data_IF_355023043758
#
_entry.id   IF_355023043758
#
_cell.length_a   1.000
_cell.length_b   1.000
_cell.length_c   1.000
_cell.angle_alpha   90.00
_cell.angle_beta   90.00
_cell.angle_gamma   90.00
#
_symmetry.space_group_name_H-M   'P 1'
#
loop_
_entity.id
_entity.type
_entity.pdbx_description
1 polymer ?
#
# COMPACT_ATOMS: atom_id res chain seq x y z
N UNK A 1 -23.70 -33.63 27.33
CA UNK A 1 -22.49 -33.90 26.51
C UNK A 1 -22.35 -32.62 25.27
N UNK A 2 -21.43 -31.79 25.83
CA UNK A 2 -21.60 -30.56 24.89
C UNK A 2 -19.82 -30.42 24.50
N UNK A 3 -20.37 -30.50 23.00
CA UNK A 3 -18.92 -30.85 21.53
C UNK A 3 -18.82 -29.13 21.50
N UNK A 4 -18.06 -28.90 22.39
CA UNK A 4 -17.38 -27.40 21.82
C UNK A 4 -16.55 -27.75 21.18
N UNK A 5 -16.15 -27.80 20.16
CA UNK A 5 -14.70 -28.38 19.13
C UNK A 5 -14.50 -26.71 19.34
N UNK A 6 -12.92 -26.44 19.01
CA UNK A 6 -12.53 -25.83 19.05
C UNK A 6 -12.75 -24.53 17.57
N UNK A 7 -13.29 -23.23 17.75
CA UNK A 7 -13.35 -22.60 16.50
C UNK A 7 -12.06 -22.09 15.91
N UNK A 8 -11.91 -23.02 14.92
CA UNK A 8 -10.94 -22.64 14.19
C UNK A 8 -11.15 -21.02 13.79
N UNK A 9 -10.60 -20.25 14.11
CA UNK A 9 -10.59 -18.71 13.71
C UNK A 9 -9.95 -18.50 12.59
N UNK A 10 -11.12 -18.08 11.88
CA UNK A 10 -10.16 -17.67 10.27
C UNK A 10 -9.29 -16.74 10.85
N UNK A 11 -7.74 -17.46 10.50
CA UNK A 11 -6.79 -16.01 10.34
C UNK A 11 -6.87 -15.08 9.64
N UNK A 12 -7.22 -14.25 10.26
CA UNK A 12 -7.72 -12.83 9.43
C UNK A 12 -6.28 -12.19 9.16
N UNK A 13 -5.97 -12.10 7.76
CA UNK A 13 -4.39 -12.22 7.09
C UNK A 13 -4.63 -10.27 6.65
N UNK A 14 -3.27 -9.93 6.81
CA UNK A 14 -3.78 -8.21 6.58
C UNK A 14 -2.98 -7.99 5.27
N UNK A 15 -4.06 -7.52 4.42
CA UNK A 15 -4.29 -7.00 3.00
C UNK A 15 -3.33 -5.61 2.63
N UNK A 16 -2.66 -5.63 1.31
CA UNK A 16 -1.92 -4.18 1.58
C UNK A 16 -2.72 -3.93 0.16
N UNK A 17 -3.20 -2.51 0.20
CA UNK A 17 -3.51 -2.26 -0.88
C UNK A 17 -2.93 -0.62 -1.39
N UNK A 18 -2.33 -0.71 -2.93
CA UNK A 18 -2.07 0.68 -3.64
C UNK A 18 -3.47 1.05 -4.23
N UNK A 19 -3.34 2.48 -4.02
CA UNK A 19 -4.36 2.95 -4.61
C UNK A 19 -4.49 4.16 -4.88
N UNK A 20 -4.11 4.53 -6.47
CA UNK A 20 -4.01 5.05 -7.01
C UNK A 20 -4.55 6.19 -8.13
N UNK A 21 -4.41 7.25 -8.37
CA UNK A 21 -5.24 8.13 -9.44
C UNK A 21 -4.29 8.08 -10.66
N UNK A 22 -4.83 8.02 -11.67
CA UNK A 22 -4.56 7.29 -13.49
C UNK A 22 -4.32 6.21 -13.25
N UNK A 23 -4.40 5.75 -14.44
CA UNK A 23 -3.94 4.77 -14.97
C UNK A 23 -2.75 3.99 -15.88
N UNK A 24 -1.77 2.96 -15.42
CA UNK A 24 -1.27 3.17 -16.03
C UNK A 24 -0.99 2.39 -17.52
N UNK A 25 -2.36 1.68 -17.48
CA UNK A 25 -2.32 0.51 -18.86
C UNK A 25 -1.20 -0.13 -19.71
N UNK A 26 -0.85 -0.21 -20.56
CA UNK A 26 0.29 -0.53 -20.84
C UNK A 26 1.96 0.15 -20.98
N UNK A 27 1.99 1.12 -20.01
CA UNK A 27 3.01 1.33 -20.02
C UNK A 27 4.08 0.97 -19.23
N UNK A 28 4.94 0.45 -19.55
CA UNK A 28 6.70 -0.38 -18.62
C UNK A 28 6.13 -0.45 -17.26
N UNK A 29 5.69 0.51 -15.52
CA UNK A 29 5.16 0.70 -14.98
C UNK A 29 4.41 -0.39 -14.50
N UNK A 30 3.36 -0.61 -15.17
CA UNK A 30 2.39 -1.43 -14.71
C UNK A 30 3.31 -2.69 -14.57
N UNK A 31 4.02 -3.03 -15.38
CA UNK A 31 4.48 -4.60 -15.51
C UNK A 31 5.56 -4.92 -14.58
N UNK A 32 6.05 -3.74 -14.35
CA UNK A 32 7.24 -3.78 -12.86
C UNK A 32 6.10 -3.95 -11.58
N UNK A 33 4.67 -3.08 -11.22
CA UNK A 33 4.56 -2.88 -10.13
C UNK A 33 3.93 -4.33 -10.04
N UNK A 34 3.33 -4.89 -11.57
CA UNK A 34 2.45 -6.37 -11.29
C UNK A 34 3.76 -7.56 -10.29
N UNK A 35 4.83 -7.17 -11.06
CA UNK A 35 6.03 -8.20 -10.90
C UNK A 35 6.32 -7.72 -9.63
N UNK A 36 6.16 -6.66 -8.59
CA UNK A 36 6.66 -6.83 -7.20
C UNK A 36 5.44 -7.29 -6.59
N UNK A 37 4.21 -7.02 -6.86
CA UNK A 37 2.90 -7.04 -6.44
C UNK A 37 3.01 -8.71 -6.05
N UNK A 38 3.17 -9.45 -7.34
CA UNK A 38 3.17 -10.96 -7.35
C UNK A 38 3.91 -11.55 -6.50
N UNK A 39 5.66 -10.91 -6.38
CA UNK A 39 6.52 -11.47 -5.60
C UNK A 39 6.09 -11.34 -3.89
N UNK A 40 5.61 -10.38 -3.62
CA UNK A 40 5.13 -9.94 -2.66
C UNK A 40 3.97 -11.03 -2.03
N UNK A 41 3.25 -11.44 -3.11
CA UNK A 41 2.03 -12.06 -2.68
C UNK A 41 2.93 -13.78 -2.68
N UNK A 42 3.93 -14.27 -3.10
CA UNK A 42 4.05 -15.10 -3.09
C UNK A 42 4.82 -15.36 -1.47
N UNK A 43 5.76 -14.60 -1.27
CA UNK A 43 6.77 -14.22 0.05
C UNK A 43 5.48 -13.88 1.03
N UNK A 44 4.77 -12.66 1.44
CA UNK A 44 3.75 -12.25 1.98
C UNK A 44 3.25 -13.41 2.91
N UNK A 45 2.61 -14.77 1.93
CA UNK A 45 1.95 -15.72 2.80
C UNK A 45 2.37 -16.11 3.75
N UNK A 46 3.91 -16.22 3.44
CA UNK A 46 4.63 -17.23 4.33
C UNK A 46 4.79 -16.27 5.68
N UNK A 47 4.97 -15.21 5.75
CA UNK A 47 4.78 -13.77 6.75
C UNK A 47 3.49 -13.77 7.76
N UNK A 48 2.45 -14.65 7.36
CA UNK A 48 0.85 -14.25 7.36
C UNK A 48 0.36 -12.91 6.83
N UNK A 49 0.52 -12.43 5.97
CA UNK A 49 -0.10 -11.06 5.07
C UNK A 49 -1.18 -11.65 4.25
N UNK A 50 -2.23 -11.21 3.86
CA UNK A 50 -2.85 -11.29 2.93
C UNK A 50 -2.22 -10.59 1.07
N UNK A 51 -3.11 -10.12 0.50
CA UNK A 51 -2.31 -10.14 -0.80
C UNK A 51 -2.46 -8.76 -0.31
N UNK A 52 -1.35 -8.16 -1.18
CA UNK A 52 -0.92 -6.73 -1.84
C UNK A 52 -2.04 -6.94 -3.54
N UNK A 53 -2.11 -5.83 -3.74
CA UNK A 53 -3.05 -5.31 -4.93
C UNK A 53 -2.99 -3.95 -5.19
N UNK A 54 -3.24 -3.37 -6.63
CA UNK A 54 -3.17 -2.26 -7.41
C UNK A 54 -4.60 -2.04 -7.51
N UNK A 55 -5.12 -0.64 -7.20
CA UNK A 55 -6.49 -0.27 -7.47
C UNK A 55 -5.66 0.87 -8.05
N UNK A 56 -6.58 1.39 -9.32
CA UNK A 56 -6.63 2.32 -10.25
C UNK A 56 -7.54 3.10 -9.96
N UNK A 57 -8.15 4.68 -9.80
CA UNK A 57 -9.29 4.99 -9.75
C UNK A 57 -8.97 6.42 -11.18
N UNK A 58 -9.77 6.75 -11.49
CA UNK A 58 -9.68 7.99 -12.95
C UNK A 58 -10.60 8.84 -12.89
N UNK A 59 -10.67 10.22 -12.58
CA UNK A 59 -11.75 11.25 -12.77
C UNK A 59 -11.47 11.02 -14.52
N UNK A 60 -12.73 10.59 -14.69
CA UNK A 60 -13.05 10.75 -16.30
C UNK A 60 -13.42 11.76 -17.07
N UNK A 61 -13.90 12.72 -16.10
CA UNK A 61 -14.52 14.49 -16.39
C UNK A 61 -13.24 15.25 -16.26
N UNK A 62 -12.55 15.24 -15.58
CA UNK A 62 -11.19 16.50 -15.50
C UNK A 62 -11.91 16.94 -14.11
N UNK A 63 -12.45 16.81 -13.43
CA UNK A 63 -13.25 17.28 -12.22
C UNK A 63 -12.27 17.58 -11.34
N UNK A 64 -11.05 17.50 -11.38
CA UNK A 64 -10.36 17.85 -10.37
C UNK A 64 -9.64 17.25 -8.77
N UNK A 65 -9.11 17.96 -8.56
CA UNK A 65 -8.31 17.25 -7.12
C UNK A 65 -9.39 16.37 -5.96
N UNK A 66 -10.81 17.05 -6.24
CA UNK A 66 -11.86 16.93 -5.17
C UNK A 66 -12.31 15.46 -5.10
N UNK A 67 -12.48 15.64 -6.76
CA UNK A 67 -13.00 14.46 -7.47
C UNK A 67 -12.71 13.34 -7.49
N UNK A 68 -10.96 13.00 -7.39
CA UNK A 68 -10.06 12.44 -7.37
C UNK A 68 -9.79 11.78 -5.94
N UNK A 69 -9.99 12.99 -5.00
CA UNK A 69 -10.56 12.37 -3.32
C UNK A 69 -11.00 11.21 -3.38
N UNK A 70 -12.48 11.71 -3.98
CA UNK A 70 -13.92 11.15 -3.63
C UNK A 70 -13.68 9.96 -4.14
N UNK A 71 -13.00 9.64 -5.49
CA UNK A 71 -13.08 7.99 -6.25
C UNK A 71 -11.96 7.23 -5.24
N UNK A 72 -10.54 7.77 -4.70
CA UNK A 72 -9.61 7.34 -3.84
C UNK A 72 -10.29 7.36 -2.40
N UNK A 73 -11.53 7.51 -1.93
CA UNK A 73 -12.00 7.53 -0.78
C UNK A 73 -12.74 6.24 -0.99
N UNK A 74 -13.58 6.35 -1.81
CA UNK A 74 -14.37 4.69 -2.14
C UNK A 74 -13.70 3.85 -2.43
N UNK A 75 -12.06 3.63 -3.12
CA UNK A 75 -11.40 2.92 -3.24
C UNK A 75 -11.02 2.42 -1.74
N UNK A 76 -11.00 2.95 -0.55
CA UNK A 76 -10.23 2.62 0.60
C UNK A 76 -11.03 0.88 1.02
N UNK A 77 -10.15 0.07 1.23
CA UNK A 77 -11.36 -0.98 1.60
C UNK A 77 -11.21 -0.39 2.89
N UNK A 78 -12.47 -1.36 3.83
CA UNK A 78 -13.20 -1.27 5.01
C UNK A 78 -12.11 -1.29 6.16
N UNK A 79 -11.88 -0.54 7.73
CA UNK A 79 -10.99 -0.82 8.42
C UNK A 79 -9.74 -0.69 7.90
N UNK A 80 -9.21 -0.11 7.38
CA UNK A 80 -7.62 0.33 6.69
C UNK A 80 -7.15 1.16 7.47
N UNK A 81 -5.60 0.86 7.59
CA UNK A 81 -5.20 1.70 8.19
C UNK A 81 -4.43 2.66 6.78
N UNK A 82 -4.86 3.68 6.69
CA UNK A 82 -4.57 5.17 5.70
C UNK A 82 -3.38 5.46 5.73
N UNK A 83 -2.31 5.53 4.81
CA UNK A 83 -0.85 6.05 4.53
C UNK A 83 -1.07 7.20 3.25
N UNK A 84 -0.82 7.94 3.27
CA UNK A 84 -0.86 9.13 1.74
C UNK A 84 0.61 8.91 1.31
N UNK A 85 1.22 9.22 0.22
CA UNK A 85 2.60 9.53 -0.08
C UNK A 85 2.04 10.69 -0.27
N UNK A 86 3.04 11.69 0.25
CA UNK A 86 3.50 12.81 0.35
C UNK A 86 4.51 13.56 0.37
N UNK A 87 5.21 14.64 -0.07
CA UNK A 87 6.24 15.04 -0.67
C UNK A 87 7.17 15.54 1.16
N UNK A 88 6.03 16.12 1.83
CA UNK A 88 5.53 16.76 3.24
C UNK A 88 5.87 15.75 4.24
N UNK A 89 5.50 14.18 4.07
CA UNK A 89 5.32 13.24 5.29
C UNK A 89 6.90 12.64 5.50
N UNK A 90 6.72 11.92 6.79
CA UNK A 90 8.21 11.41 7.15
C UNK A 90 8.70 10.17 6.01
N UNK A 91 10.03 10.65 5.86
CA UNK A 91 11.22 9.42 5.30
C UNK A 91 11.02 8.61 6.01
N UNK A 92 11.30 6.95 5.42
CA UNK A 92 11.34 5.58 6.19
C UNK A 92 12.64 5.25 5.83
N UNK A 93 13.65 4.42 6.33
CA UNK A 93 14.16 3.85 5.65
C UNK A 93 13.62 2.25 5.51
N UNK A 94 14.09 1.23 4.81
CA UNK A 94 13.23 -0.13 4.14
C UNK A 94 13.27 -1.01 5.33
N UNK A 95 13.93 -0.96 6.26
CA UNK A 95 13.44 -1.78 7.42
C UNK A 95 12.61 -1.01 8.53
N UNK A 96 12.45 0.66 8.42
CA UNK A 96 11.59 0.94 9.01
C UNK A 96 10.26 0.49 8.45
N UNK A 97 9.82 0.60 7.20
CA UNK A 97 8.53 0.01 6.20
C UNK A 97 8.73 -1.20 6.89
N UNK A 98 8.95 -2.41 6.71
CA UNK A 98 9.34 -3.60 6.49
C UNK A 98 8.31 -3.83 8.36
N UNK A 99 9.10 -2.92 9.23
CA UNK A 99 8.70 -3.04 10.81
C UNK A 99 6.96 -2.74 11.13
N UNK A 100 6.90 -1.09 10.36
CA UNK A 100 5.57 -1.01 10.89
C UNK A 100 4.46 -2.04 10.14
N UNK A 101 4.61 -2.56 8.57
CA UNK A 101 3.52 -3.21 7.93
C UNK A 101 3.67 -4.66 8.67
N UNK A 102 4.84 -4.97 9.76
CA UNK A 102 4.79 -6.16 10.28
C UNK A 102 3.87 -5.85 11.72
N UNK A 103 3.96 -4.88 12.54
CA UNK A 103 3.68 -4.05 13.54
C UNK A 103 1.77 -3.75 13.11
N UNK A 104 1.90 -3.25 12.03
CA UNK A 104 -0.08 -3.81 11.46
C UNK A 104 -0.50 -4.54 11.54
N UNK A 105 0.01 -5.86 10.87
CA UNK A 105 0.03 -7.43 10.95
C UNK A 105 -0.33 -7.80 12.39
N UNK A 106 0.76 -7.31 12.77
CA UNK A 106 0.79 -7.97 14.26
C UNK A 106 -0.36 -7.67 15.22
N UNK A 107 -0.77 -6.42 14.83
CA UNK A 107 -1.98 -5.90 15.70
C UNK A 107 -3.33 -6.17 15.14
N UNK A 108 -3.76 -6.82 14.66
CA UNK A 108 -4.44 -7.60 13.58
C UNK A 108 -5.06 -6.52 12.61
N UNK A 109 -4.59 -5.54 12.39
CA UNK A 109 -4.83 -4.32 11.14
C UNK A 109 -5.69 -5.39 9.84
N UNK A 110 -6.84 -4.80 9.92
CA UNK A 110 -7.33 -5.63 8.53
C UNK A 110 -6.74 -5.01 6.67
N UNK A 111 -6.44 -4.13 6.85
CA UNK A 111 -5.00 -3.59 5.49
C UNK A 111 -4.65 -2.35 6.12
N UNK A 112 -3.37 -2.07 5.18
CA UNK A 112 -2.95 -1.15 4.70
C UNK A 112 -2.94 -0.56 3.85
N UNK A 113 -3.63 0.74 3.23
CA UNK A 113 -3.90 1.49 1.66
C UNK A 113 -3.16 2.49 2.18
N UNK A 114 -2.17 2.20 1.00
CA UNK A 114 -1.06 3.51 0.41
C UNK A 114 -2.04 4.22 -0.72
N UNK A 115 -2.01 5.22 -0.59
CA UNK A 115 -2.80 6.66 -1.09
C UNK A 115 -1.57 7.33 -2.09
N UNK A 116 -1.64 7.48 -3.18
CA UNK A 116 -0.94 7.83 -4.49
C UNK A 116 -1.79 9.04 -5.23
N UNK A 117 -1.88 10.66 -5.20
CA UNK A 117 -2.74 11.48 -5.99
C UNK A 117 -2.29 11.44 -7.54
N UNK A 118 -3.25 11.95 -7.75
CA UNK A 118 -2.74 12.58 -9.81
C UNK A 118 -1.47 13.40 -9.77
N UNK A 119 -1.75 14.19 -10.38
CA UNK A 119 -0.22 15.32 -10.65
C UNK A 119 -0.65 16.88 -9.74
N UNK A 120 -1.65 17.29 -9.39
CA UNK A 120 -2.13 17.88 -8.42
C UNK A 120 -1.68 17.24 -6.88
N UNK A 121 -1.47 16.12 -6.49
CA UNK A 121 -1.41 15.08 -5.09
C UNK A 121 -2.11 14.87 -4.43
N UNK A 122 -2.82 14.95 -3.31
CA UNK A 122 -3.82 14.23 -2.89
C UNK A 122 -4.51 16.13 -1.56
N UNK A 123 -6.18 15.53 -2.22
CA UNK A 123 -7.15 16.61 -1.47
C UNK A 123 -6.52 17.05 -0.13
N UNK A 124 -6.34 17.76 0.41
CA UNK A 124 -6.23 18.06 2.08
C UNK A 124 -7.14 17.70 3.39
N UNK A 125 -8.37 17.51 2.80
CA UNK A 125 -9.36 17.18 3.26
C UNK A 125 -8.96 15.92 3.85
N UNK A 126 -8.31 14.80 2.77
CA UNK A 126 -8.38 13.33 2.35
C UNK A 126 -6.79 12.37 3.31
N UNK A 127 -6.17 13.84 2.81
CA UNK A 127 -4.75 14.03 3.89
C UNK A 127 -4.78 13.70 5.57
N UNK A 128 -5.62 14.84 5.69
CA UNK A 128 -6.20 14.58 7.60
C UNK A 128 -6.69 13.77 8.02
N UNK A 129 -7.27 12.98 7.08
CA UNK A 129 -8.17 11.50 7.38
C UNK A 129 -6.89 10.46 7.94
N UNK A 130 -5.88 10.41 6.63
CA UNK A 130 -4.49 9.47 6.99
C UNK A 130 -3.96 9.48 7.97
N UNK A 131 -3.95 7.90 8.56
CA UNK A 131 -3.26 8.01 9.91
C UNK A 131 -1.52 8.00 9.29
N UNK A 132 -1.24 8.21 8.58
CA UNK A 132 0.43 8.26 8.08
C UNK A 132 0.62 9.31 6.85
N UNK A 133 1.79 9.51 6.86
CA UNK A 133 2.25 10.46 5.86
C UNK A 133 3.42 10.18 5.36
N UNK A 134 3.93 9.51 4.39
CA UNK A 134 5.17 8.62 3.78
C UNK A 134 5.37 9.35 2.97
N UNK A 135 6.99 9.88 3.11
CA UNK A 135 7.13 10.46 1.77
C UNK A 135 9.07 9.79 1.14
N UNK A 136 9.13 9.71 0.10
CA UNK A 136 10.58 9.42 -0.70
C UNK A 136 11.42 10.50 -0.76
N UNK A 137 11.48 11.08 0.28
CA UNK A 137 12.38 12.43 0.06
C UNK A 137 11.63 13.70 -0.76
N UNK A 138 12.52 14.36 -1.06
CA UNK A 138 12.57 15.75 -1.18
C UNK A 138 11.98 15.90 -2.72
N UNK A 139 12.09 15.03 -3.29
CA UNK A 139 12.40 15.68 -4.80
C UNK A 139 10.88 15.08 -5.27
N UNK A 140 10.68 15.62 -6.27
CA UNK A 140 9.19 15.24 -6.79
C UNK A 140 9.43 14.24 -7.45
N UNK A 141 8.41 12.64 -8.14
CA UNK A 141 8.10 11.98 -8.65
C UNK A 141 7.27 11.69 -8.96
N UNK A 142 7.11 11.69 -10.59
CA UNK A 142 6.21 11.01 -11.52
C UNK A 142 5.42 9.48 -10.40
N UNK A 143 3.85 10.22 -10.39
CA UNK A 143 2.98 9.26 -9.79
C UNK A 143 3.20 7.66 -10.30
N UNK A 144 3.37 7.17 -11.67
CA UNK A 144 4.06 5.89 -12.26
C UNK A 144 4.82 5.37 -11.56
N UNK A 145 6.48 6.32 -11.55
CA UNK A 145 7.37 5.28 -10.71
C UNK A 145 7.08 5.70 -9.39
N UNK A 146 6.55 5.90 -8.62
CA UNK A 146 6.23 6.42 -7.08
C UNK A 146 5.32 5.44 -6.88
N UNK A 147 4.56 4.53 -7.79
CA UNK A 147 3.70 3.39 -7.57
C UNK A 147 4.85 2.26 -7.91
N UNK A 148 5.90 2.25 -9.04
CA UNK A 148 6.90 1.18 -8.89
C UNK A 148 7.71 1.04 -7.48
N UNK A 149 8.26 2.57 -7.42
CA UNK A 149 9.01 2.40 -6.00
C UNK A 149 8.24 1.61 -4.47
N UNK A 150 6.71 2.11 -4.12
CA UNK A 150 6.38 1.80 -3.00
C UNK A 150 6.21 -0.06 -3.69
N UNK A 151 5.46 -0.40 -4.48
CA UNK A 151 5.49 -2.03 -4.97
C UNK A 151 7.04 -2.75 -4.61
N UNK A 152 8.32 -2.00 -4.41
CA UNK A 152 9.40 -2.86 -4.76
C UNK A 152 9.41 -2.48 -3.46
N UNK A 153 9.27 -1.72 -2.68
CA UNK A 153 9.92 -1.52 -0.91
C UNK A 153 8.72 -2.43 0.30
N UNK A 154 7.36 -2.72 -0.60
CA UNK A 154 6.88 -3.71 0.20
C UNK A 154 6.84 -4.75 0.11
N UNK A 155 7.61 -5.41 -1.51
CA UNK A 155 7.99 -6.79 -1.60
C UNK A 155 9.48 -6.83 -1.03
N UNK A 156 10.16 -5.81 -0.86
CA UNK A 156 11.53 -5.26 -0.42
C UNK A 156 10.98 -6.09 1.33
N UNK A 157 9.81 -5.65 1.93
CA UNK A 157 9.97 -5.37 3.30
C UNK A 157 9.59 -7.09 3.15
N UNK A 158 8.94 -7.74 2.79
CA UNK A 158 8.65 -9.00 3.12
C UNK A 158 10.36 -9.78 3.13
N UNK A 159 11.47 -9.20 1.65
CA UNK A 159 12.54 -9.98 1.83
C UNK A 159 13.41 -9.35 3.23
N UNK A 160 13.29 -8.44 3.64
CA UNK A 160 13.91 -8.00 4.80
C UNK A 160 13.84 -9.22 6.11
N UNK A 161 12.11 -9.16 5.98
CA UNK A 161 11.39 -10.05 7.65
C UNK A 161 11.62 -11.23 7.05
N UNK A 162 11.80 -11.50 5.56
CA UNK A 162 12.23 -13.24 5.69
C UNK A 162 14.22 -12.98 6.44
N UNK A 163 14.71 -12.54 5.84
CA UNK A 163 15.79 -12.29 6.11
C UNK A 163 16.86 -13.08 4.52
N UNK A 164 16.30 -12.88 3.54
CA UNK A 164 16.70 -13.37 2.52
C UNK A 164 17.49 -12.19 1.38
N UNK A 165 18.12 -12.90 0.96
CA UNK A 165 19.37 -11.71 0.04
C UNK A 165 18.94 -10.44 -0.37
N UNK A 166 18.05 -10.68 -0.90
CA UNK A 166 17.46 -8.96 -1.80
C UNK A 166 17.76 -8.24 -1.20
N UNK A 167 17.80 -8.13 0.12
CA UNK A 167 17.91 -6.78 0.72
C UNK A 167 19.67 -6.71 1.40
N UNK A 168 20.08 -6.09 0.89
CA UNK A 168 21.67 -5.75 1.37
C UNK A 168 21.82 -4.82 2.25
N UNK A 169 22.28 -4.67 3.55
CA UNK A 169 22.95 -3.60 4.64
C UNK A 169 24.08 -2.73 3.87
#
# INVERSE_FOLDING_TARGET
MDAYGPKIGVMHMMGITICAVGRLRQKPEAVLVSNYVDRFNKLGRKLGFGLANLIEVEDKNGSGISAEAILLEKAIPKKSIICVLDENGKTLTSPNLASFLANCRDNSKNNVTFLIGGADGIEEGLKKKADYALSFGKMVWPHSLARVMLAEQIYRSATILLKTPYHRN
#
